data_IF_921632603869
#
_entry.id   IF_921632603869
#
_cell.length_a   1.000
_cell.length_b   1.000
_cell.length_c   1.000
_cell.angle_alpha   90.00
_cell.angle_beta   90.00
_cell.angle_gamma   90.00
#
_symmetry.space_group_name_H-M   'P 1'
#
loop_
_entity.id
_entity.type
_entity.pdbx_description
1 polymer ?
#
# COMPACT_ATOMS: atom_id res chain seq x y z
N UNK A 1 -17.07 6.81 -8.29
CA UNK A 1 -15.76 7.36 -7.47
C UNK A 1 -14.57 7.65 -8.31
N UNK A 2 -14.66 8.95 -8.48
CA UNK A 2 -14.22 9.74 -10.14
C UNK A 2 -12.83 9.96 -10.09
N UNK A 3 -12.31 9.93 -8.95
CA UNK A 3 -10.98 10.21 -8.62
C UNK A 3 -9.82 8.89 -8.14
N UNK A 4 -8.92 8.64 -9.05
CA UNK A 4 -8.04 7.20 -8.62
C UNK A 4 -7.01 7.62 -8.74
N UNK A 5 -5.53 6.77 -7.89
CA UNK A 5 -4.48 6.95 -7.64
C UNK A 5 -3.83 5.52 -8.00
N UNK A 6 -2.71 5.34 -8.67
CA UNK A 6 -1.61 4.28 -8.39
C UNK A 6 -0.57 3.98 -7.52
N UNK A 7 -0.25 3.81 -6.59
CA UNK A 7 1.04 3.78 -6.13
C UNK A 7 1.51 2.76 -6.63
N UNK A 8 3.52 2.40 -7.10
CA UNK A 8 3.95 1.77 -7.41
C UNK A 8 5.27 1.72 -6.40
N UNK A 9 5.62 0.54 -5.99
CA UNK A 9 6.53 1.27 -4.52
C UNK A 9 7.39 0.39 -4.78
N UNK A 10 8.67 -0.15 -4.81
CA UNK A 10 9.92 -0.79 -5.82
C UNK A 10 9.89 -1.02 -4.00
N UNK A 11 10.38 -2.75 -3.80
CA UNK A 11 11.47 -3.14 -2.70
C UNK A 11 12.57 -4.75 -2.86
N UNK A 12 13.43 -4.67 -2.15
CA UNK A 12 14.39 -5.32 -2.91
C UNK A 12 14.00 -7.10 -3.37
N UNK A 13 13.13 -7.27 -2.89
CA UNK A 13 12.36 -8.42 -3.22
C UNK A 13 10.94 -8.45 -3.48
N UNK A 14 10.59 -9.59 -4.56
CA UNK A 14 9.01 -9.75 -4.79
C UNK A 14 8.70 -10.71 -2.99
N UNK A 15 9.28 -11.09 -2.50
CA UNK A 15 9.35 -11.83 -1.13
C UNK A 15 8.62 -10.64 0.01
N UNK A 16 9.68 -9.66 -0.18
CA UNK A 16 9.47 -8.51 1.05
C UNK A 16 7.87 -7.53 0.41
N UNK A 17 8.02 -6.98 -0.79
CA UNK A 17 6.46 -6.58 -1.30
C UNK A 17 5.49 -7.56 -0.77
N UNK A 18 5.40 -8.69 -1.01
CA UNK A 18 4.74 -9.50 -0.69
C UNK A 18 4.58 -9.61 0.92
N UNK A 19 5.35 -9.54 1.87
CA UNK A 19 5.67 -9.34 3.38
C UNK A 19 4.84 -7.69 3.81
N UNK A 20 5.17 -7.08 3.11
CA UNK A 20 4.67 -5.37 3.28
C UNK A 20 3.14 -5.64 2.71
N UNK A 21 2.55 -6.35 1.38
CA UNK A 21 1.30 -6.31 1.22
C UNK A 21 0.61 -6.71 2.17
N UNK A 22 0.86 -8.24 3.19
CA UNK A 22 0.34 -8.89 4.01
C UNK A 22 -0.09 -8.36 5.15
N UNK A 23 1.02 -7.66 5.77
CA UNK A 23 1.39 -6.41 6.98
C UNK A 23 0.22 -5.27 6.82
N UNK A 24 0.02 -5.03 5.78
CA UNK A 24 -0.62 -3.46 5.33
C UNK A 24 -2.15 -3.89 4.73
N UNK A 25 -2.67 -4.77 4.50
CA UNK A 25 -3.53 -5.49 3.75
C UNK A 25 -4.68 -5.46 4.77
N UNK A 26 -4.59 -6.06 6.34
CA UNK A 26 -5.72 -5.98 7.17
C UNK A 26 -6.63 -4.47 7.40
N UNK A 27 -5.27 -3.52 7.33
CA UNK A 27 -6.08 -2.35 7.61
C UNK A 27 -6.96 -1.39 6.78
N UNK A 28 -7.83 -2.67 5.80
CA UNK A 28 -8.67 -1.74 5.23
C UNK A 28 -10.12 -0.61 5.55
N UNK A 29 -9.85 -0.19 4.88
CA UNK A 29 -10.68 1.39 5.16
C UNK A 29 -12.41 1.06 5.61
N UNK A 30 -12.95 1.82 6.96
CA UNK A 30 -14.15 1.05 6.88
C UNK A 30 -15.56 1.02 6.34
N UNK A 31 -15.24 2.28 5.40
CA UNK A 31 -16.44 3.48 4.53
C UNK A 31 -15.61 2.85 2.94
N UNK A 32 -16.16 1.34 2.29
CA UNK A 32 -16.24 1.15 1.49
C UNK A 32 -16.51 2.05 0.16
N UNK A 33 -17.71 2.98 0.40
CA UNK A 33 -18.65 4.05 0.02
C UNK A 33 -18.04 5.28 -0.17
N UNK A 34 -16.85 5.40 -0.23
CA UNK A 34 -16.09 6.56 0.08
C UNK A 34 -14.78 6.59 -0.56
N UNK A 35 -14.00 4.94 -0.35
CA UNK A 35 -12.79 4.66 -0.65
C UNK A 35 -12.72 3.48 -0.74
N UNK A 36 -12.15 2.53 -2.09
CA UNK A 36 -11.60 1.43 -2.45
C UNK A 36 -9.97 1.21 -2.68
N UNK A 37 -9.41 0.21 -1.62
CA UNK A 37 -7.78 0.16 -2.20
C UNK A 37 -7.60 -1.31 -2.30
N UNK A 38 -6.90 -1.45 -3.07
CA UNK A 38 -6.71 -2.94 -3.89
C UNK A 38 -5.14 -3.00 -3.92
N UNK A 39 -4.38 -3.74 -3.28
CA UNK A 39 -3.30 -3.71 -3.47
C UNK A 39 -2.82 -5.32 -4.04
N UNK A 40 -1.51 -5.20 -4.89
CA UNK A 40 -0.87 -6.23 -5.83
C UNK A 40 0.63 -6.37 -5.50
N UNK A 41 0.92 -7.07 -5.36
CA UNK A 41 2.71 -7.51 -5.97
C UNK A 41 2.95 -8.11 -7.15
N UNK A 42 3.46 -7.04 -8.31
CA UNK A 42 4.15 -7.69 -9.17
C UNK A 42 5.45 -8.73 -8.89
N UNK A 43 5.27 -9.29 -9.32
CA UNK A 43 6.42 -10.54 -8.56
C UNK A 43 7.82 -10.06 -9.55
N UNK A 44 7.80 -9.88 -10.94
CA UNK A 44 9.12 -9.62 -11.36
C UNK A 44 9.72 -8.50 -11.25
N UNK A 45 8.71 -7.07 -10.59
CA UNK A 45 9.34 -5.77 -10.81
C UNK A 45 9.68 -5.72 -9.04
N UNK A 46 9.53 -6.66 -8.39
CA UNK A 46 9.48 -6.86 -7.28
C UNK A 46 9.16 -5.11 -6.62
N UNK A 47 7.59 -5.10 -7.10
CA UNK A 47 7.40 -4.42 -6.50
C UNK A 47 5.62 -4.18 -5.93
N UNK A 48 4.77 -3.49 -4.63
CA UNK A 48 4.01 -3.00 -4.32
C UNK A 48 3.29 -2.22 -5.17
N UNK A 49 1.92 -2.60 -5.48
CA UNK A 49 1.11 -1.30 -5.81
C UNK A 49 -0.18 -1.67 -5.18
N UNK A 50 -0.60 -0.26 -5.29
CA UNK A 50 -1.47 -0.02 -4.18
C UNK A 50 -2.27 0.79 -5.34
N UNK A 51 -4.10 0.19 -5.50
CA UNK A 51 -4.50 1.58 -6.54
C UNK A 51 -5.98 1.81 -5.59
N UNK A 52 -5.84 3.19 -5.34
CA UNK A 52 -7.14 3.52 -4.83
C UNK A 52 -8.20 4.42 -5.66
N UNK A 53 -9.56 4.39 -5.28
CA UNK A 53 -10.53 5.23 -6.04
C UNK A 53 -11.10 5.47 -4.78
N UNK A 54 -11.68 7.02 -5.45
CA UNK A 54 -12.48 7.06 -3.71
C UNK A 54 -13.51 8.41 -4.47
N UNK A 55 -14.15 8.94 -3.50
CA UNK A 55 -15.30 9.84 -4.21
C UNK A 55 -14.95 10.80 -4.36
N UNK A 56 -13.59 11.87 -3.27
CA UNK A 56 -13.52 13.03 -3.42
C UNK A 56 -12.10 12.84 -3.34
N UNK A 57 -11.08 13.98 -3.82
CA UNK A 57 -9.48 14.50 -3.37
C UNK A 57 -9.31 14.18 -2.21
N UNK A 58 -10.21 15.02 -1.51
CA UNK A 58 -9.63 14.82 0.63
C UNK A 58 -9.76 13.45 0.82
N UNK A 59 -10.46 12.48 0.58
CA UNK A 59 -10.72 11.41 0.91
C UNK A 59 -9.08 10.56 0.33
N UNK A 60 -8.97 10.64 -0.78
CA UNK A 60 -8.14 10.44 -1.55
C UNK A 60 -6.46 10.71 -0.55
N UNK A 61 -6.00 12.08 -0.51
CA UNK A 61 -5.02 12.27 0.06
C UNK A 61 -5.12 11.75 1.08
N UNK A 62 -5.92 11.88 2.15
CA UNK A 62 -5.77 11.32 3.44
C UNK A 62 -5.61 9.63 3.69
N UNK A 63 -6.14 8.72 2.74
CA UNK A 63 -6.26 7.45 2.96
C UNK A 63 -4.45 7.00 2.08
N UNK A 64 -4.04 7.76 1.49
CA UNK A 64 -2.90 8.12 0.39
C UNK A 64 -1.49 8.26 1.34
N UNK A 65 -1.97 9.20 2.05
CA UNK A 65 -0.65 9.43 3.42
C UNK A 65 -0.72 8.75 4.74
N UNK A 66 -1.94 7.98 5.00
CA UNK A 66 -2.04 7.06 5.85
C UNK A 66 -1.19 5.93 5.61
N UNK A 67 -1.44 5.33 4.16
CA UNK A 67 -0.99 4.23 3.70
C UNK A 67 0.72 4.50 3.54
N UNK A 68 0.99 5.29 3.18
CA UNK A 68 2.45 5.69 2.91
C UNK A 68 2.83 6.00 4.27
N UNK A 69 2.31 5.99 5.27
CA UNK A 69 3.21 5.76 6.93
C UNK A 69 3.01 4.61 6.87
N UNK A 70 1.71 3.85 7.12
CA UNK A 70 2.02 2.10 6.77
C UNK A 70 3.28 1.48 6.37
N UNK A 71 3.35 2.06 4.62
CA UNK A 71 4.49 1.25 4.38
C UNK A 71 5.90 1.74 4.77
N UNK A 72 5.85 3.07 5.62
CA UNK A 72 7.52 3.55 5.87
C UNK A 72 7.37 2.84 6.78
N UNK A 73 6.79 2.68 8.16
CA UNK A 73 6.75 1.52 9.46
C UNK A 73 7.55 0.12 9.25
N UNK A 74 6.69 -0.19 7.75
CA UNK A 74 6.85 -1.93 7.62
C UNK A 74 8.29 -1.77 6.70
N UNK A 75 8.81 -0.95 6.21
CA UNK A 75 10.05 -0.80 5.62
C UNK A 75 10.88 -0.76 7.08
N UNK A 76 10.71 0.31 7.99
CA UNK A 76 11.30 0.01 8.53
C UNK A 76 11.55 -1.35 9.89
N UNK A 77 10.60 -2.00 9.58
CA UNK A 77 10.55 -3.31 10.58
C UNK A 77 11.17 -4.18 9.94
N UNK A 78 11.56 -4.02 8.50
CA UNK A 78 11.59 -5.38 7.63
C UNK A 78 13.72 -5.24 7.95
N UNK A 79 13.51 -3.41 7.65
CA UNK A 79 15.17 -3.36 7.69
C UNK A 79 16.14 -3.28 9.10
N UNK A 80 15.05 -3.64 10.27
CA UNK A 80 15.66 -3.58 11.71
C UNK A 80 15.63 -5.12 11.90
N UNK A 81 14.92 -6.27 11.28
CA UNK A 81 14.19 -7.35 11.74
C UNK A 81 14.67 -8.33 10.40
N UNK A 82 14.91 -7.86 8.80
CA UNK A 82 15.13 -8.97 8.32
C UNK A 82 16.29 -9.23 7.70
N UNK A 83 16.50 -10.57 8.78
CA UNK A 83 18.17 -11.53 8.51
C UNK A 83 18.95 -11.22 7.30
N UNK A 84 19.95 -11.13 7.27
CA UNK A 84 20.85 -10.84 5.79
C UNK A 84 20.98 -11.49 4.67
#
# INVERSE_FOLDING_TARGET
MDHTLTLRIPFPSAAQADIARRAIEPNREPRKDLLVRELAVDADASTLEARFRARNVKTLRVSVNSFLESVVLVSRTMSAFADD
#
